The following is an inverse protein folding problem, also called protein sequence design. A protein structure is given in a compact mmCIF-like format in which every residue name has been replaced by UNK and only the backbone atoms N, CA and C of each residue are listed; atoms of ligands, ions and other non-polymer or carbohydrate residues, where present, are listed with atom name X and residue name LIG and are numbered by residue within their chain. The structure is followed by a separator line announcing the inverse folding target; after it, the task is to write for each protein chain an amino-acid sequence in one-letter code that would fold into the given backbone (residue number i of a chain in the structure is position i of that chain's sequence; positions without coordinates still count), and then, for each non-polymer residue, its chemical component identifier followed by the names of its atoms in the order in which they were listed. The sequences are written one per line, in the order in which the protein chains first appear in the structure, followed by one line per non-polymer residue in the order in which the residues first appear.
data_IF_305500311366
#
_entry.id   IF_305500311366
#
_cell.length_a   1.000
_cell.length_b   1.000
_cell.length_c   1.000
_cell.angle_alpha   90.00
_cell.angle_beta   90.00
_cell.angle_gamma   90.00
#
_symmetry.space_group_name_H-M   'P 1'
#
loop_
_entity.id
_entity.type
_entity.pdbx_description
1 polymer ?
#
# COMPACT_ATOMS: atom_id res chain seq x y z
N UNK A 1 -15.44 15.74 -5.95
CA UNK A 1 -15.24 15.21 -6.82
C UNK A 1 -13.88 13.95 -6.21
N UNK A 2 -14.59 13.06 -6.60
CA UNK A 2 -13.51 11.70 -5.38
C UNK A 2 -11.93 12.30 -5.85
N UNK A 3 -11.43 12.02 -4.82
CA UNK A 3 -10.04 12.31 -5.31
C UNK A 3 -8.67 11.14 -5.35
N UNK A 4 -9.01 10.31 -5.74
CA UNK A 4 -7.96 9.09 -6.16
C UNK A 4 -9.07 7.84 -6.49
N UNK A 5 -7.74 7.09 -7.15
CA UNK A 5 -8.83 5.61 -7.27
C UNK A 5 -8.24 4.48 -5.98
N UNK A 6 -9.12 3.69 -6.16
CA UNK A 6 -9.23 2.32 -5.27
C UNK A 6 -8.65 1.70 -6.28
N UNK A 7 -7.35 0.36 -6.56
CA UNK A 7 -6.98 -0.26 -7.27
C UNK A 7 -7.18 -1.87 -6.61
N UNK A 8 -7.95 -2.69 -6.68
CA UNK A 8 -7.84 -4.07 -5.97
C UNK A 8 -7.13 -5.07 -7.08
N UNK A 9 -5.72 -5.10 -7.25
CA UNK A 9 -5.68 -6.47 -8.50
C UNK A 9 -5.92 -7.93 -7.76
N UNK A 10 -7.05 -8.04 -8.53
CA UNK A 10 -8.56 -9.03 -7.74
C UNK A 10 -7.62 -10.70 -8.71
N UNK A 11 -7.06 -10.29 -9.70
CA UNK A 11 -6.25 -11.41 -10.62
C UNK A 11 -5.36 -12.16 -10.20
N UNK A 12 -4.58 -11.47 -9.01
CA UNK A 12 -3.47 -11.90 -8.09
C UNK A 12 -3.20 -13.18 -7.25
N UNK A 13 -2.62 -14.18 -7.20
CA UNK A 13 -2.90 -14.99 -6.35
C UNK A 13 -3.09 -14.74 -4.25
N UNK A 14 -3.44 -15.68 -4.44
CA UNK A 14 -3.48 -15.10 -2.73
C UNK A 14 -2.56 -14.87 -1.79
N UNK A 15 -2.08 -14.32 -0.84
CA UNK A 15 -1.17 -13.93 -0.74
C UNK A 15 -0.46 -14.99 0.48
N UNK A 16 0.38 -16.05 -0.23
CA UNK A 16 1.38 -16.60 0.94
C UNK A 16 2.30 -16.79 2.12
N UNK A 17 2.27 -17.19 2.91
CA UNK A 17 3.37 -17.61 3.71
C UNK A 17 4.90 -17.18 3.64
N UNK A 18 5.10 -17.47 2.57
CA UNK A 18 6.58 -17.63 1.79
C UNK A 18 6.79 -16.24 1.50
N UNK A 19 5.99 -15.11 1.55
CA UNK A 19 6.27 -13.65 1.40
C UNK A 19 5.53 -13.41 0.36
N UNK A 20 6.00 -12.03 -0.53
CA UNK A 20 5.10 -11.77 -1.72
C UNK A 20 5.36 -12.14 -2.87
N UNK A 21 4.21 -13.12 -3.78
CA UNK A 21 4.59 -13.88 -4.92
C UNK A 21 5.20 -12.83 -6.14
N UNK A 22 5.51 -14.05 -6.88
CA UNK A 22 6.06 -13.18 -8.28
C UNK A 22 4.92 -12.12 -8.84
N UNK A 23 4.12 -12.96 -9.34
CA UNK A 23 3.15 -11.97 -9.80
C UNK A 23 2.78 -10.91 -9.44
N UNK A 24 2.39 -10.59 -7.85
CA UNK A 24 2.53 -9.19 -7.28
C UNK A 24 3.83 -8.34 -7.35
N UNK A 25 4.95 -9.16 -7.24
CA UNK A 25 5.83 -7.74 -7.50
C UNK A 25 5.88 -7.46 -8.86
N UNK A 26 5.53 -8.18 -9.99
CA UNK A 26 5.53 -7.68 -11.38
C UNK A 26 4.76 -6.76 -11.32
N UNK A 27 2.90 -6.97 -11.05
CA UNK A 27 1.87 -6.25 -10.66
C UNK A 27 2.71 -4.88 -10.32
N UNK A 28 3.38 -4.73 -9.24
CA UNK A 28 4.03 -3.73 -8.26
C UNK A 28 4.86 -3.21 -9.33
N UNK A 29 5.78 -3.36 -9.63
CA UNK A 29 6.90 -3.14 -10.65
C UNK A 29 5.95 -2.50 -11.81
N UNK A 30 5.40 -2.54 -12.62
CA UNK A 30 3.84 -2.20 -13.77
C UNK A 30 3.53 -0.97 -12.84
N UNK A 31 2.76 -0.92 -12.06
CA UNK A 31 2.45 0.53 -10.84
C UNK A 31 3.44 1.46 -10.90
N UNK A 32 4.64 0.86 -10.61
CA UNK A 32 5.69 1.71 -9.95
C UNK A 32 6.32 2.48 -11.41
N UNK A 33 6.44 1.93 -12.39
CA UNK A 33 6.42 2.17 -13.64
C UNK A 33 5.82 3.12 -14.04
N UNK A 34 4.86 2.48 -14.56
CA UNK A 34 3.62 3.78 -14.50
C UNK A 34 3.12 4.47 -14.36
N UNK A 35 3.34 4.97 -12.77
CA UNK A 35 3.67 6.04 -11.93
C UNK A 35 4.75 6.76 -12.33
N UNK A 36 5.89 6.02 -12.99
CA UNK A 36 7.52 6.51 -12.62
C UNK A 36 7.82 6.86 -11.52
N UNK A 37 7.88 6.19 -10.61
CA UNK A 37 7.76 6.12 -9.15
C UNK A 37 7.37 7.06 -8.45
N UNK A 38 7.51 7.73 -7.19
CA UNK A 38 6.43 8.38 -6.02
C UNK A 38 5.77 7.31 -5.61
N UNK A 39 5.94 5.97 -5.37
CA UNK A 39 5.33 5.05 -4.63
C UNK A 39 5.90 4.49 -3.24
N UNK A 40 4.71 4.36 -2.42
CA UNK A 40 5.23 4.39 -1.31
C UNK A 40 4.41 2.48 -1.14
N UNK A 41 5.70 1.98 -0.72
CA UNK A 41 4.69 0.45 -0.35
C UNK A 41 4.92 0.21 0.75
N UNK A 42 3.58 -0.46 1.08
CA UNK A 42 3.41 -0.62 2.29
C UNK A 42 3.18 -2.28 2.92
N UNK A 43 3.96 -2.83 3.76
CA UNK A 43 4.17 -4.03 3.18
C UNK A 43 3.89 -4.39 4.87
N UNK A 44 3.15 -5.88 4.84
CA UNK A 44 3.30 -6.50 6.21
C UNK A 44 4.47 -6.87 7.03
N UNK A 45 5.65 -7.29 6.58
CA UNK A 45 6.52 -7.29 6.89
C UNK A 45 7.51 -7.06 6.49
N UNK A 46 8.78 -6.86 7.51
CA UNK A 46 10.06 -6.13 6.61
C UNK A 46 10.67 -7.48 5.50
N UNK A 47 10.84 -8.70 5.34
CA UNK A 47 11.13 -9.37 4.74
C UNK A 47 10.55 -9.36 3.06
N UNK A 48 9.27 -8.90 3.46
CA UNK A 48 8.11 -8.63 2.46
C UNK A 48 8.62 -7.30 1.32
N UNK A 49 8.90 -6.75 2.18
CA UNK A 49 9.17 -4.92 1.50
C UNK A 49 10.76 -5.28 1.09
N UNK A 50 12.11 -5.63 1.68
CA UNK A 50 13.22 -5.74 1.28
C UNK A 50 13.23 -7.20 0.05
N UNK A 51 12.65 -8.00 -0.22
CA UNK A 51 12.04 -9.32 -0.93
C UNK A 51 11.51 -7.73 -2.54
N UNK A 52 10.79 -6.81 -2.48
CA UNK A 52 10.00 -6.30 -3.42
C UNK A 52 11.04 -5.06 -4.03
N UNK A 53 12.00 -4.60 -2.47
CA UNK A 53 12.53 -3.63 -3.20
C UNK A 53 14.18 -4.30 -3.84
N UNK A 54 14.21 -5.55 -3.48
CA UNK A 54 15.64 -6.05 -4.07
C UNK A 54 14.83 -6.65 -5.67
N UNK A 55 13.66 -6.91 -6.04
CA UNK A 55 13.14 -7.13 -7.08
C UNK A 55 13.04 -6.40 -8.12
N UNK A 56 12.55 -4.88 -7.41
CA UNK A 56 12.15 -3.38 -8.15
C UNK A 56 13.12 -3.45 -8.58
N UNK A 57 14.77 -3.26 -8.16
CA UNK A 57 16.10 -2.54 -8.39
C UNK A 57 16.29 -3.50 -9.84
N UNK A 58 16.00 -4.96 -10.16
CA UNK A 58 16.04 -5.72 -11.11
C UNK A 58 15.32 -5.12 -12.26
N UNK A 59 14.31 -4.27 -11.82
CA UNK A 59 12.92 -4.32 -13.19
C UNK A 59 12.82 -3.47 -13.45
N UNK A 60 12.77 -1.84 -12.70
CA UNK A 60 12.46 -0.51 -12.97
C UNK A 60 13.83 -0.15 -12.97
N UNK A 61 13.75 0.66 -13.86
CA UNK A 61 15.12 1.96 -13.80
C UNK A 61 15.09 3.11 -13.06
N UNK A 62 14.35 3.18 -11.97
CA UNK A 62 13.43 3.78 -10.80
C UNK A 62 14.51 3.93 -9.65
N UNK A 63 14.70 4.56 -8.47
CA UNK A 63 14.96 4.71 -7.28
C UNK A 63 14.26 4.21 -6.88
N UNK A 64 15.08 3.00 -5.99
CA UNK A 64 14.27 2.11 -5.03
C UNK A 64 15.10 2.19 -3.17
N UNK A 65 13.81 3.01 -2.11
CA UNK A 65 14.63 2.94 -1.04
C UNK A 65 13.99 1.65 -0.30
N UNK A 66 14.80 1.25 0.61
CA UNK A 66 14.01 0.51 1.29
C UNK A 66 14.62 0.51 3.25
N UNK A 67 13.54 0.23 3.82
CA UNK A 67 13.32 0.26 5.54
C UNK A 67 14.53 -0.45 5.83
N UNK A 68 15.60 0.30 6.54
CA UNK A 68 16.26 -0.41 7.41
C UNK A 68 17.66 -0.17 6.85
N UNK A 69 17.65 0.11 5.03
CA UNK A 69 19.31 0.30 4.74
C UNK A 69 19.62 1.82 5.20
N UNK A 70 18.60 2.28 5.76
CA UNK A 70 19.06 3.81 5.68
C UNK A 70 18.46 3.92 7.45
N UNK A 71 18.59 4.85 8.32
CA UNK A 71 17.27 5.73 9.15
C UNK A 71 16.21 6.03 8.57
N UNK A 72 14.83 6.62 9.20
CA UNK A 72 13.65 6.83 8.65
C UNK A 72 13.84 8.36 8.11
N UNK A 73 14.31 9.07 9.09
CA UNK A 73 14.03 10.61 8.75
C UNK A 73 14.84 10.85 7.37
N UNK A 74 15.82 10.07 7.29
CA UNK A 74 17.07 9.97 6.24
C UNK A 74 16.33 9.35 4.83
N UNK A 75 15.62 7.69 5.14
CA UNK A 75 15.01 7.50 4.01
C UNK A 75 13.73 8.81 3.40
N UNK A 76 13.22 9.02 4.10
CA UNK A 76 11.57 9.63 4.05
C UNK A 76 12.47 11.36 3.54
N UNK A 77 13.61 11.92 3.95
CA UNK A 77 14.06 13.51 3.16
C UNK A 77 14.54 12.49 1.90
N UNK A 78 15.07 11.28 1.87
CA UNK A 78 15.36 11.22 0.06
C UNK A 78 14.35 10.82 -0.55
N UNK A 79 13.30 9.96 -0.29
CA UNK A 79 11.89 9.52 -0.67
C UNK A 79 11.24 11.46 -1.60
N UNK A 80 11.16 12.64 -0.37
CA UNK A 80 10.78 13.58 -0.79
C UNK A 80 11.34 14.28 -1.22
N UNK A 81 12.86 14.50 -1.59
CA UNK A 81 13.54 15.41 -2.63
C UNK A 81 13.76 14.91 -3.61
N UNK A 82 13.59 13.38 -3.98
CA UNK A 82 13.38 12.56 -5.61
C UNK A 82 11.86 12.29 -5.58
N UNK A 83 10.94 13.16 -6.92
CA UNK A 83 9.77 12.39 -7.39
C UNK A 83 9.81 11.12 -8.07
N UNK A 84 11.09 10.37 -8.46
CA UNK A 84 10.90 9.46 -9.28
C UNK A 84 11.43 7.77 -8.26
N UNK A 85 11.89 8.67 -6.90
CA UNK A 85 12.10 7.32 -5.73
C UNK A 85 10.89 6.89 -5.44
N UNK A 86 10.94 5.56 -5.10
CA UNK A 86 9.69 4.87 -4.45
C UNK A 86 10.38 4.11 -3.00
N UNK A 87 9.78 4.46 -1.74
CA UNK A 87 9.84 3.97 -0.50
C UNK A 87 9.55 2.97 -0.14
N UNK A 88 9.54 1.76 0.41
CA UNK A 88 9.02 0.73 0.61
C UNK A 88 9.70 0.28 1.78
N UNK A 89 8.42 -0.11 3.13
CA UNK A 89 8.66 -0.36 4.36
C UNK A 89 7.57 -1.29 4.97
N UNK A 90 7.82 -1.32 6.32
CA UNK A 90 6.45 -1.98 6.83
C UNK A 90 5.27 -0.88 7.74
N UNK A 91 4.30 -1.12 6.82
CA UNK A 91 2.96 -0.36 7.91
C UNK A 91 3.30 0.34 8.94
N UNK A 92 3.94 -0.36 10.28
CA UNK A 92 4.10 0.45 11.36
C UNK A 92 5.39 1.47 11.35
N UNK A 93 6.16 1.62 10.18
CA UNK A 93 7.30 2.07 9.89
C UNK A 93 6.09 4.09 9.76
N UNK A 94 5.49 3.82 9.05
CA UNK A 94 4.66 5.33 8.41
C UNK A 94 3.67 5.76 9.42
N UNK A 95 3.52 5.56 10.96
CA UNK A 95 2.98 5.84 11.47
C UNK A 95 3.67 6.97 11.76
N UNK A 96 3.36 8.34 11.64
CA UNK A 96 3.81 9.61 11.74
C UNK A 96 4.74 10.36 10.98
N UNK A 97 4.78 9.88 9.65
CA UNK A 97 5.78 10.11 8.56
C UNK A 97 4.75 11.17 8.11
N UNK A 98 5.29 12.34 7.55
CA UNK A 98 4.53 13.38 6.62
C UNK A 98 5.53 13.77 5.24
N UNK A 99 4.89 12.62 4.59
CA UNK A 99 5.53 13.11 3.04
C UNK A 99 4.65 14.12 1.77
N UNK A 100 5.14 15.02 1.75
CA UNK A 100 4.68 16.08 0.79
C UNK A 100 4.08 15.35 -0.49
N UNK A 101 2.74 15.65 -0.71
CA UNK A 101 1.41 15.14 -1.55
C UNK A 101 2.08 15.48 -3.08
N UNK A 102 2.94 16.34 -3.50
CA UNK A 102 3.48 15.80 -4.71
C UNK A 102 4.73 14.47 -4.61
N UNK A 103 4.98 14.41 -4.19
CA UNK A 103 5.91 12.99 -4.10
C UNK A 103 5.22 11.77 -4.33
N UNK A 104 3.79 11.64 -3.38
CA UNK A 104 3.15 10.64 -2.82
C UNK A 104 2.18 10.12 -3.73
N UNK A 105 2.37 9.22 -4.97
CA UNK A 105 1.31 9.41 -5.96
C UNK A 105 0.82 8.56 -5.92
N UNK A 106 1.41 7.04 -5.59
CA UNK A 106 0.83 5.63 -5.62
C UNK A 106 2.00 4.52 -4.13
N UNK A 107 0.04 4.84 -3.56
CA UNK A 107 0.16 3.69 -1.93
C UNK A 107 -0.07 2.63 -2.35
N UNK A 108 0.83 1.29 -1.95
CA UNK A 108 0.50 0.24 -2.12
C UNK A 108 0.54 -0.64 -0.94
N UNK A 109 -0.68 -1.55 -1.08
CA UNK A 109 -0.59 -2.18 0.11
C UNK A 109 -0.27 -3.75 -0.09
N UNK A 110 0.63 -4.59 0.50
CA UNK A 110 0.75 -6.11 -0.61
C UNK A 110 0.05 -7.24 0.14
N UNK A 111 -0.74 -7.25 1.46
CA UNK A 111 -1.74 -7.77 1.64
C UNK A 111 -2.22 -7.08 2.93
N UNK A 112 -3.50 -7.80 3.05
CA UNK A 112 -4.24 -7.48 4.41
C UNK A 112 -3.66 -7.81 5.40
N UNK A 113 -3.56 -5.93 6.70
CA UNK A 113 -2.72 -6.43 7.51
C UNK A 113 -3.60 -7.02 8.61
N UNK A 114 -3.89 -8.31 8.30
CA UNK A 114 -4.51 -8.67 9.79
C UNK A 114 -3.17 -8.79 10.64
N UNK A 115 -3.71 -9.08 12.43
CA UNK A 115 -2.90 -9.30 13.53
C UNK A 115 -2.07 -10.47 13.33
N UNK A 116 -1.11 -10.68 13.88
CA UNK A 116 -0.44 -11.88 13.45
C UNK A 116 -1.36 -12.96 14.36
N UNK A 117 -0.97 -14.21 14.01
CA UNK A 117 -1.67 -15.45 14.77
C UNK A 117 -1.20 -15.54 16.18
N UNK A 118 -0.10 -15.07 16.53
CA UNK A 118 1.05 -14.92 18.04
C UNK A 118 0.81 -13.80 18.80
N UNK A 119 -0.15 -13.07 18.15
CA UNK A 119 -0.41 -12.07 19.34
C UNK A 119 -1.36 -12.17 20.28
N UNK A 120 -0.73 -12.30 21.84
CA UNK A 120 -1.25 -12.30 22.81
C UNK A 120 -2.77 -11.71 23.40
N UNK A 121 -2.41 -10.30 22.64
CA UNK A 121 -3.29 -9.58 23.16
C UNK A 121 -4.52 -9.70 22.10
N UNK A 122 -4.03 -9.80 21.02
CA UNK A 122 -5.61 -10.18 19.64
C UNK A 122 -5.81 -11.06 19.84
N UNK A 123 -5.36 -12.28 20.49
CA UNK A 123 -6.14 -13.81 20.49
C UNK A 123 -7.06 -13.63 21.89
N UNK A 124 -6.31 -12.88 22.79
CA UNK A 124 -7.16 -12.64 23.94
C UNK A 124 -8.91 -11.97 23.70
N UNK A 125 -8.51 -10.69 22.90
CA UNK A 125 -9.73 -9.60 22.72
C UNK A 125 -10.64 -10.35 21.52
N UNK A 126 -10.21 -11.11 20.93
CA UNK A 126 -10.94 -12.36 19.87
C UNK A 126 -11.40 -13.29 20.58
N UNK A 127 -11.17 -13.89 21.67
CA UNK A 127 -11.45 -15.25 22.79
C UNK A 127 -12.88 -14.27 23.46
N UNK A 128 -12.89 -13.35 23.74
CA UNK A 128 -13.59 -12.60 24.27
C UNK A 128 -15.03 -11.66 23.68
N UNK A 129 -14.97 -11.71 22.46
CA UNK A 129 -15.95 -10.87 21.74
C UNK A 129 -16.57 -12.60 21.18
N UNK A 130 -15.79 -13.46 20.97
CA UNK A 130 -16.58 -14.48 20.90
C UNK A 130 -17.19 -15.30 22.46
N UNK A 131 -16.55 -15.41 23.18
CA UNK A 131 -17.42 -15.57 24.46
C UNK A 131 -18.81 -14.34 24.77
N UNK A 132 -18.43 -13.36 24.04
CA UNK A 132 -20.40 -13.02 23.97
C UNK A 132 -21.00 -13.41 22.51
N UNK A 133 -20.75 -14.07 22.10
CA UNK A 133 -21.88 -14.29 20.88
C UNK A 133 -21.26 -13.45 19.54
N UNK A 134 -20.49 -12.94 19.27
CA UNK A 134 -20.09 -12.26 18.44
C UNK A 134 -18.89 -12.82 17.10
N UNK A 135 -18.64 -11.74 16.32
CA UNK A 135 -17.38 -12.99 15.69
C UNK A 135 -16.68 -12.09 15.55
N UNK A 136 -15.66 -13.06 16.90
CA UNK A 136 -14.47 -12.29 17.12
C UNK A 136 -13.42 -12.04 15.62
N UNK A 137 -13.96 -12.85 14.63
CA UNK A 137 -12.84 -12.68 13.94
C UNK A 137 -12.90 -11.07 12.81
N UNK A 138 -14.44 -10.78 12.42
CA UNK A 138 -15.13 -9.55 12.25
C UNK A 138 -14.87 -8.30 13.26
N UNK A 139 -14.94 -8.66 14.38
CA UNK A 139 -14.68 -7.72 15.47
C UNK A 139 -13.24 -6.99 15.47
N UNK A 140 -12.51 -7.96 16.03
CA UNK A 140 -11.07 -7.58 16.07
C UNK A 140 -10.34 -7.62 14.60
N UNK A 141 -9.76 -8.89 13.89
CA UNK A 141 -9.16 -8.90 12.97
C UNK A 141 -9.49 -7.82 12.02
N UNK A 142 -10.65 -8.02 11.25
CA UNK A 142 -11.05 -7.20 10.37
C UNK A 142 -11.17 -5.92 10.54
N UNK A 143 -11.77 -5.43 12.04
CA UNK A 143 -12.07 -4.15 12.49
C UNK A 143 -10.61 -3.62 12.62
N UNK A 144 -9.59 -4.16 12.87
CA UNK A 144 -7.86 -3.56 13.10
C UNK A 144 -7.55 -3.40 11.68
N UNK A 145 -7.49 -4.94 10.59
CA UNK A 145 -6.80 -4.68 9.26
C UNK A 145 -7.53 -3.46 8.42
N UNK A 146 -9.13 -3.05 9.00
CA UNK A 146 -9.65 -1.70 8.59
C UNK A 146 -9.23 -0.36 8.70
N UNK A 147 -8.66 -0.02 9.91
CA UNK A 147 -8.11 0.82 10.29
C UNK A 147 -6.59 1.27 10.09
N UNK A 148 -5.78 0.06 9.90
CA UNK A 148 -4.46 -0.47 9.16
C UNK A 148 -4.59 0.20 7.89
N UNK A 149 -5.46 -0.13 7.11
CA UNK A 149 -5.30 0.12 5.87
C UNK A 149 -6.11 2.00 5.67
N UNK A 150 -6.56 2.17 6.27
CA UNK A 150 -7.16 3.44 6.20
C UNK A 150 -6.34 4.52 6.36
N UNK A 151 -5.17 4.32 8.02
CA UNK A 151 -4.14 5.23 7.89
C UNK A 151 -3.30 4.84 6.82
N UNK A 152 -3.07 4.06 6.41
CA UNK A 152 -1.94 3.59 5.27
C UNK A 152 -2.36 4.47 3.99
N UNK A 153 -3.81 4.32 3.30
CA UNK A 153 -4.28 4.71 2.53
C UNK A 153 -4.68 6.49 2.73
N UNK A 154 -4.47 6.83 3.71
CA UNK A 154 -5.10 8.00 4.33
C UNK A 154 -3.55 9.49 4.23
N UNK A 155 -2.27 8.30 3.30
CA UNK A 155 -1.00 9.36 3.50
C UNK A 155 -0.98 9.62 2.46
N UNK A 156 -1.92 9.12 1.05
CA UNK A 156 -2.09 9.34 0.25
C UNK A 156 -2.86 10.72 -0.70
N UNK A 157 -4.20 10.99 0.74
CA UNK A 157 -4.75 12.04 -0.02
C UNK A 157 -4.67 12.48 1.76
N UNK A 158 -4.14 13.71 1.35
CA UNK A 158 -3.71 15.01 2.52
C UNK A 158 -4.42 15.93 2.51
N UNK A 159 -4.68 16.80 1.16
CA UNK A 159 -5.24 17.72 0.62
C UNK A 159 -6.36 17.60 -0.22
N UNK A 160 -6.98 18.50 -1.02
CA UNK A 160 -8.15 18.40 -1.54
C UNK A 160 -7.49 18.21 -2.93
N UNK A 161 -6.58 19.08 -3.49
CA UNK A 161 -6.04 18.57 -4.78
C UNK A 161 -5.24 17.80 -4.96
N UNK A 162 -5.10 17.26 -3.66
CA UNK A 162 -3.84 15.61 -4.09
C UNK A 162 -4.70 14.82 -5.01
N UNK A 163 -3.71 13.91 -5.72
CA UNK A 163 -4.15 12.55 -7.14
C UNK A 163 -4.16 11.77 -6.48
N UNK A 164 -3.97 10.39 -6.85
CA UNK A 164 -3.23 9.54 -6.27
C UNK A 164 -4.30 7.97 -7.08
N UNK A 165 -3.39 7.21 -6.85
CA UNK A 165 -4.03 6.03 -6.62
C UNK A 165 -3.78 5.05 -5.36
N UNK A 166 -4.40 4.58 -4.61
CA UNK A 166 -4.19 3.23 -3.60
C UNK A 166 -4.19 1.48 -4.28
N UNK A 167 -3.36 1.39 -4.57
CA UNK A 167 -3.49 0.01 -4.77
C UNK A 167 -3.72 -1.02 -3.75
N UNK A 168 -4.22 -2.09 -3.83
CA UNK A 168 -4.21 -3.52 -2.67
C UNK A 168 -3.89 -4.63 -3.59
N UNK A 169 -2.57 -5.26 -3.51
CA UNK A 169 -2.69 -6.49 -4.20
C UNK A 169 -2.86 -7.72 -3.63
N UNK A 170 -3.93 -7.45 -2.72
CA UNK A 170 -4.51 -8.68 -2.07
C UNK A 170 -6.19 -8.85 -2.86
N UNK A 171 -6.10 -10.40 -3.87
CA UNK A 171 -7.47 -10.09 -3.78
C UNK A 171 -9.04 -10.51 -3.37
N UNK A 172 -8.24 -11.27 -1.95
CA UNK A 172 -9.57 -11.17 -0.64
C UNK A 172 -10.33 -9.72 -0.55
N UNK A 173 -9.47 -8.57 -0.88
CA UNK A 173 -10.40 -7.36 -0.45
C UNK A 173 -11.30 -7.20 -1.73
N UNK A 174 -11.42 -7.95 -2.96
CA UNK A 174 -12.71 -7.94 -3.99
C UNK A 174 -13.31 -9.40 -3.62
N UNK A 175 -12.60 -10.70 -3.01
CA UNK A 175 -13.83 -11.74 -3.49
C UNK A 175 -14.23 -12.46 -1.86
N UNK A 176 -13.53 -11.62 -0.90
CA UNK A 176 -14.24 -12.05 0.72
C UNK A 176 -15.38 -11.03 1.03
N UNK A 177 -16.44 -12.15 2.28
CA UNK A 177 -17.16 -11.46 2.60
C UNK A 177 -17.30 -10.23 3.48
N UNK A 178 -15.80 -10.03 3.80
CA UNK A 178 -15.50 -8.99 5.05
C UNK A 178 -14.78 -7.60 3.67
N UNK A 179 -14.45 -8.23 2.22
CA UNK A 179 -14.02 -7.29 1.57
C UNK A 179 -14.46 -5.93 1.75
N UNK A 180 -16.01 -5.53 1.41
CA UNK A 180 -16.63 -4.65 1.41
C UNK A 180 -16.34 -3.95 2.86
N UNK A 181 -16.60 -4.64 3.79
CA UNK A 181 -16.42 -3.71 4.74
C UNK A 181 -14.86 -3.07 5.22
N UNK A 182 -13.74 -3.51 4.45
CA UNK A 182 -12.72 -3.15 4.37
C UNK A 182 -12.52 -1.83 3.54
N UNK A 183 -13.02 -1.85 1.88
CA UNK A 183 -13.15 -0.84 1.15
C UNK A 183 -13.51 0.68 2.22
N UNK A 184 -14.99 -0.06 2.37
CA UNK A 184 -15.65 1.36 3.27
C UNK A 184 -14.98 2.02 4.14
N UNK A 185 -14.14 1.55 4.75
CA UNK A 185 -12.67 1.89 6.19
C UNK A 185 -12.10 3.07 5.12
N UNK A 186 -11.88 2.73 4.02
CA UNK A 186 -10.96 3.33 3.09
C UNK A 186 -11.55 5.09 2.91
N UNK A 187 -10.80 5.89 2.77
CA UNK A 187 -11.08 7.33 1.69
C UNK A 187 -12.04 6.83 0.79
N UNK A 188 -12.72 7.99 0.44
CA UNK A 188 -13.83 8.29 -0.89
C UNK A 188 -13.16 7.96 -2.33
N UNK A 189 -12.15 6.68 -2.64
CA UNK A 189 -11.78 6.87 -3.45
C UNK A 189 -12.54 5.90 -4.73
N UNK A 190 -12.09 6.42 -6.24
CA UNK A 190 -13.00 5.90 -6.94
C UNK A 190 -12.48 4.14 -7.38
N UNK A 191 -13.36 2.86 -7.42
CA UNK A 191 -13.08 1.99 -6.75
C UNK A 191 -12.60 1.50 -8.27
N UNK A 192 -11.45 0.19 -8.66
CA UNK A 192 -11.73 -0.23 -9.88
C UNK A 192 -10.66 -1.39 -9.73
N UNK A 193 -11.12 -2.58 -10.90
CA UNK A 193 -9.84 -3.48 -10.89
C UNK A 193 -9.41 -3.95 -12.48
N UNK A 194 -9.25 -2.63 -13.25
CA UNK A 194 -8.69 -2.73 -14.44
C UNK A 194 -7.44 -2.11 -14.38
N UNK A 195 -6.92 -3.22 -14.39
CA UNK A 195 -5.15 -2.97 -14.50
C UNK A 195 -5.03 -1.62 -16.02
N UNK A 196 -5.27 -1.76 -16.56
CA UNK A 196 -5.04 -0.94 -18.40
C UNK A 196 -5.48 0.83 -17.62
N UNK A 197 -6.80 0.99 -17.30
CA UNK A 197 -7.06 1.86 -16.69
C UNK A 197 -6.25 2.16 -15.48
N UNK A 198 -6.20 1.73 -14.24
CA UNK A 198 -4.90 2.15 -12.94
C UNK A 198 -3.56 2.64 -13.86
N UNK A 199 -2.94 2.17 -14.53
CA UNK A 199 -1.75 2.47 -15.09
C UNK A 199 -2.10 4.06 -16.06
N UNK A 200 -2.92 4.26 -16.99
CA UNK A 200 -2.92 5.09 -17.33
C UNK A 200 -3.23 6.25 -16.47
N UNK A 201 -4.02 6.24 -15.20
CA UNK A 201 -4.26 7.33 -14.94
C UNK A 201 -2.62 7.42 -13.53
N UNK A 202 -2.20 6.56 -13.48
CA UNK A 202 -0.69 6.88 -12.83
C UNK A 202 -0.03 7.77 -13.88
N UNK A 203 0.21 7.36 -15.20
CA UNK A 203 0.78 7.75 -16.14
C UNK A 203 0.19 8.90 -16.34
N UNK A 204 -0.84 8.92 -15.89
CA UNK A 204 -0.85 10.94 -16.21
C UNK A 204 -1.06 12.02 -15.00
N UNK A 205 -0.46 11.20 -13.65
CA UNK A 205 0.30 11.40 -12.78
C UNK A 205 1.75 12.14 -12.68
N UNK A 206 2.39 10.72 -13.45
CA UNK A 206 3.73 10.70 -13.97
C UNK A 206 4.40 12.19 -13.67
N UNK A 207 5.55 12.54 -13.26
CA UNK A 207 6.51 13.97 -14.00
C UNK A 207 6.50 13.73 -15.39
N UNK A 208 6.60 15.17 -16.08
CA UNK A 208 6.91 14.99 -16.76
C UNK A 208 8.05 15.38 -17.00
N UNK A 209 8.54 14.49 -18.34
CA UNK A 209 10.17 14.73 -18.63
C UNK A 209 10.72 15.22 -18.91
N UNK A 210 10.33 17.14 -19.03
CA UNK A 210 10.28 18.24 -19.30
C UNK A 210 10.54 18.98 -18.40
N UNK A 211 11.25 19.22 -17.73
CA UNK A 211 11.91 20.46 -16.84
C UNK A 211 13.75 20.07 -16.62
N UNK A 212 14.53 20.88 -16.80
CA UNK A 212 15.67 21.36 -17.10
C UNK A 212 15.65 21.87 -15.63
N UNK A 213 16.60 21.61 -14.38
CA UNK A 213 16.98 22.01 -13.49
C UNK A 213 17.62 23.07 -13.75
N UNK A 214 16.59 24.76 -13.84
CA UNK A 214 17.99 26.11 -13.90
C UNK A 214 18.74 25.55 -12.82
#
# INVERSE_FOLDING_TARGET
GRQGILYVAAHLPRPGREGVAVEALDELAELVEASGGGALGLFSSRRGAERAAEYMRTRVDLPILCQGEDQIPELVRAFTADPSASLFGTLSLWQGVDVPGSTCRLVVIDRIPFPRPDDPIMSARTEMAQARGRNGFMDVSVSHAALLLAQGAGRLIRRSSDRGVVAILDPRVATSGYGRFLMKSLPDLWPTRDRAQVRRSLGALAPSSEEPAE
#
